data_IF_752437781071
#
_entry.id   IF_752437781071
#
_cell.length_a   1.000
_cell.length_b   1.000
_cell.length_c   1.000
_cell.angle_alpha   90.00
_cell.angle_beta   90.00
_cell.angle_gamma   90.00
#
_symmetry.space_group_name_H-M   'P 1'
#
loop_
_entity.id
_entity.type
_entity.pdbx_description
1 polymer ?
#
# COMPACT_ATOMS: atom_id res chain seq x y z
N UNK A 1 9.53 18.27 -0.04
CA UNK A 1 8.55 18.19 -0.60
C UNK A 1 7.86 16.65 0.20
N UNK A 2 6.44 17.14 -0.05
CA UNK A 2 5.57 15.96 0.80
C UNK A 2 6.06 14.52 -0.07
N UNK A 3 5.36 13.42 0.43
CA UNK A 3 5.77 11.95 0.15
C UNK A 3 4.44 11.31 -0.44
N UNK A 4 4.13 10.83 -1.24
CA UNK A 4 2.69 10.42 -1.95
C UNK A 4 2.26 8.64 -1.47
N UNK A 5 0.98 8.75 -0.78
CA UNK A 5 1.13 7.19 0.30
C UNK A 5 0.15 6.89 -0.85
N UNK A 6 0.00 6.02 -1.67
CA UNK A 6 -1.02 5.32 -2.93
C UNK A 6 -1.68 3.68 -1.58
N UNK A 7 -3.27 3.73 -1.21
CA UNK A 7 -3.53 2.85 -0.17
C UNK A 7 -4.70 2.15 -1.34
N UNK A 8 -4.79 0.82 -1.23
CA UNK A 8 -5.46 0.06 -1.92
C UNK A 8 -6.58 -0.87 -0.53
N UNK A 9 -7.67 -0.54 -0.47
CA UNK A 9 -8.30 -1.39 1.19
C UNK A 9 -9.31 -1.15 0.78
N UNK A 10 -10.36 -2.27 0.50
CA UNK A 10 -11.99 -2.40 0.60
C UNK A 10 -13.09 -1.81 1.17
N UNK A 11 -12.01 -1.44 2.60
CA UNK A 11 -13.09 -1.03 4.03
C UNK A 11 -12.71 0.22 3.68
N UNK A 12 -13.55 0.95 3.04
CA UNK A 12 -13.72 2.13 3.46
C UNK A 12 -13.49 3.44 4.69
N UNK A 13 -13.97 2.66 5.50
CA UNK A 13 -13.51 3.09 7.45
C UNK A 13 -12.14 3.03 7.21
N UNK A 14 -11.37 1.92 6.90
CA UNK A 14 -10.04 1.81 7.41
C UNK A 14 -9.21 2.67 6.36
N UNK A 15 -9.71 3.27 4.78
CA UNK A 15 -9.20 3.98 4.49
C UNK A 15 -9.47 5.41 4.82
N UNK A 16 -10.44 5.95 5.21
CA UNK A 16 -10.65 7.03 5.89
C UNK A 16 -9.80 7.44 7.27
N UNK A 17 -9.85 6.72 8.10
CA UNK A 17 -8.57 6.27 8.78
C UNK A 17 -7.37 6.66 8.62
N UNK A 18 -7.27 5.74 7.55
CA UNK A 18 -5.43 5.70 7.45
C UNK A 18 -5.46 7.41 6.31
N UNK A 19 -6.19 7.82 5.68
CA UNK A 19 -6.37 8.78 5.42
C UNK A 19 -5.69 10.25 6.50
N UNK A 20 -6.81 9.94 7.42
CA UNK A 20 -6.90 11.03 8.28
C UNK A 20 -5.52 11.01 9.24
N UNK A 21 -4.83 10.17 9.46
CA UNK A 21 -3.40 9.69 10.15
C UNK A 21 -2.39 10.54 9.12
N UNK A 22 -2.49 9.73 8.20
CA UNK A 22 -1.57 9.90 7.23
C UNK A 22 -1.34 11.47 6.99
N UNK A 23 -2.18 12.39 6.56
CA UNK A 23 -2.16 14.09 5.93
C UNK A 23 -1.98 14.79 7.39
N UNK A 24 -2.20 14.49 8.61
CA UNK A 24 -1.96 14.88 9.77
C UNK A 24 -0.50 14.97 10.10
N UNK A 25 -0.14 13.92 9.62
CA UNK A 25 1.76 13.61 9.61
C UNK A 25 2.35 14.22 7.94
N UNK A 26 1.99 15.29 7.35
CA UNK A 26 2.79 15.73 6.19
C UNK A 26 2.74 14.88 5.16
N UNK A 27 2.05 13.47 4.53
CA UNK A 27 1.91 12.75 3.60
C UNK A 27 0.63 13.13 2.42
N UNK A 28 1.07 13.48 1.37
CA UNK A 28 -0.22 13.46 0.39
C UNK A 28 -0.93 12.10 0.29
N UNK A 29 -2.01 12.06 0.43
CA UNK A 29 -2.49 10.24 0.29
C UNK A 29 -3.72 10.20 -0.47
N UNK A 30 -3.66 9.36 -2.12
CA UNK A 30 -4.75 8.75 -2.26
C UNK A 30 -5.38 7.35 -2.26
N UNK A 31 -6.71 6.83 -2.01
CA UNK A 31 -7.03 5.75 -1.71
C UNK A 31 -7.71 5.08 -2.53
N UNK A 32 -7.75 4.07 -3.00
CA UNK A 32 -8.71 3.09 -3.65
C UNK A 32 -9.58 1.63 -3.07
N UNK A 33 -10.33 1.68 -3.34
CA UNK A 33 -11.50 0.49 -2.83
C UNK A 33 -11.59 -0.61 -4.00
N UNK A 34 -10.77 -0.37 -4.84
CA UNK A 34 -10.88 -1.60 -5.95
C UNK A 34 -9.18 -1.33 -6.59
N UNK A 35 -8.86 -2.47 -7.75
CA UNK A 35 -7.91 -2.47 -8.23
C UNK A 35 -8.09 -2.56 -9.34
N UNK A 36 -8.27 -1.69 -10.76
CA UNK A 36 -8.79 -1.94 -11.92
C UNK A 36 -7.60 -2.25 -12.99
N UNK A 37 -6.41 -1.13 -12.71
CA UNK A 37 -5.50 -0.87 -14.17
C UNK A 37 -4.37 -0.26 -13.06
N UNK A 38 -3.73 -1.09 -12.01
CA UNK A 38 -3.01 -0.70 -11.76
C UNK A 38 -1.01 -0.08 -11.61
N UNK A 39 -0.88 -0.29 -13.27
CA UNK A 39 0.33 0.54 -13.59
C UNK A 39 -0.50 2.19 -13.69
N UNK A 40 -1.52 2.32 -14.71
CA UNK A 40 -2.35 3.47 -14.83
C UNK A 40 -2.64 4.42 -13.25
N UNK A 41 -2.81 3.90 -12.28
CA UNK A 41 -3.70 4.04 -11.16
C UNK A 41 -2.34 4.36 -10.46
N UNK A 42 -1.29 4.20 -10.37
CA UNK A 42 -0.18 4.28 -10.24
C UNK A 42 0.48 5.79 -10.90
N UNK A 43 0.58 5.89 -12.58
CA UNK A 43 1.33 6.62 -13.07
C UNK A 43 0.44 7.97 -12.80
N UNK A 44 -0.61 8.14 -12.87
CA UNK A 44 -1.80 8.96 -12.14
C UNK A 44 -1.21 9.69 -10.82
N UNK A 45 -1.21 8.85 -9.85
CA UNK A 45 -0.56 9.82 -8.89
C UNK A 45 0.80 9.57 -8.07
N UNK A 46 1.50 8.75 -8.48
CA UNK A 46 3.14 8.78 -8.69
C UNK A 46 3.32 8.54 -7.09
N UNK A 47 2.76 7.20 -6.58
CA UNK A 47 3.15 7.31 -5.18
C UNK A 47 5.23 6.88 -4.83
N UNK A 48 4.90 7.31 -3.82
CA UNK A 48 6.29 7.23 -3.18
C UNK A 48 6.07 5.33 -2.55
N UNK A 49 5.14 5.55 -1.86
CA UNK A 49 4.96 3.99 -1.37
C UNK A 49 3.51 3.73 -1.62
N UNK A 50 3.24 2.27 -1.43
CA UNK A 50 2.03 2.10 -1.93
C UNK A 50 2.06 0.70 -1.09
N UNK A 51 0.48 1.03 -0.31
CA UNK A 51 0.03 -0.27 0.77
C UNK A 51 -1.40 -0.77 -0.04
N UNK A 52 -0.79 -2.43 -0.06
CA UNK A 52 -1.48 -3.02 -0.76
C UNK A 52 -2.49 -4.12 -0.12
N UNK A 53 -3.71 -3.89 0.05
CA UNK A 53 -4.47 -4.72 0.30
C UNK A 53 -4.61 -6.40 -0.25
N UNK A 54 -4.27 -7.76 0.44
CA UNK A 54 -4.13 -8.98 -0.48
C UNK A 54 -5.50 -9.33 -0.99
N UNK A 55 -6.58 -8.72 -0.27
CA UNK A 55 -8.89 -8.85 -0.65
C UNK A 55 -9.32 -7.60 -1.68
N UNK A 56 -7.65 -6.74 -2.34
CA UNK A 56 -8.55 -5.70 -3.05
C UNK A 56 -9.78 -6.22 -4.30
N UNK A 57 -10.72 -5.81 -4.45
CA UNK A 57 -11.42 -6.57 -5.57
C UNK A 57 -10.78 -6.13 -6.92
N UNK A 58 -11.33 -6.85 -7.95
CA UNK A 58 -11.26 -6.88 -9.43
C UNK A 58 -9.62 -7.68 -9.50
N UNK A 59 -8.28 -7.33 -9.83
CA UNK A 59 -7.20 -7.80 -9.67
C UNK A 59 -6.90 -9.06 -8.56
N UNK A 60 -6.94 -8.55 -6.87
CA UNK A 60 -6.19 -8.86 -6.14
C UNK A 60 -4.82 -8.59 -5.86
N UNK A 61 -4.68 -8.48 -4.58
CA UNK A 61 -3.49 -7.69 -3.80
C UNK A 61 -1.95 -8.60 -4.56
N UNK A 62 -1.73 -9.87 -4.19
CA UNK A 62 -0.94 -10.40 -4.74
C UNK A 62 -0.39 -10.41 -6.12
N UNK A 63 -1.92 -10.22 -7.13
CA UNK A 63 -1.81 -9.79 -8.49
C UNK A 63 -0.54 -8.61 -9.08
N UNK A 64 -1.75 -7.23 -8.03
CA UNK A 64 -1.27 -6.14 -8.41
C UNK A 64 0.22 -6.24 -7.86
N UNK A 65 0.59 -6.62 -6.75
CA UNK A 65 2.40 -6.53 -6.61
C UNK A 65 2.67 -7.73 -7.48
N UNK A 66 2.71 -8.44 -8.07
CA UNK A 66 3.30 -9.29 -9.22
C UNK A 66 3.35 -8.20 -10.49
N UNK A 67 2.49 -7.54 -10.78
CA UNK A 67 2.18 -6.61 -12.27
C UNK A 67 2.90 -5.21 -11.63
N UNK A 68 3.18 -4.57 -10.49
CA UNK A 68 4.13 -3.56 -10.30
C UNK A 68 5.99 -3.98 -9.90
N UNK A 69 6.13 -5.42 -9.24
CA UNK A 69 7.09 -5.51 -9.41
C UNK A 69 7.71 -6.31 -10.81
N UNK A 70 7.17 -6.31 -12.26
CA UNK A 70 7.59 -7.09 -13.37
C UNK A 70 7.45 -5.81 -13.69
N UNK A 71 7.37 -4.38 -13.69
CA UNK A 71 7.32 -3.53 -14.56
C UNK A 71 8.45 -2.47 -14.13
N UNK A 72 9.81 -2.17 -15.18
CA UNK A 72 10.40 -1.21 -14.96
C UNK A 72 10.64 0.14 -14.26
N UNK A 73 9.22 0.20 -14.93
CA UNK A 73 8.60 2.39 -14.24
C UNK A 73 8.61 2.02 -12.58
N UNK A 74 7.67 1.01 -12.24
CA UNK A 74 7.25 1.10 -10.98
C UNK A 74 8.02 0.11 -9.74
N UNK A 75 8.86 -0.82 -10.42
CA UNK A 75 9.53 -2.16 -9.77
C UNK A 75 10.47 -1.61 -8.32
N UNK A 76 10.73 -0.49 -8.67
CA UNK A 76 11.46 0.20 -7.23
C UNK A 76 10.63 0.90 -6.69
N UNK A 77 9.37 1.42 -6.75
CA UNK A 77 8.20 1.60 -5.44
C UNK A 77 8.06 0.55 -4.17
N UNK A 78 8.39 1.37 -3.07
CA UNK A 78 7.97 0.21 -2.25
C UNK A 78 6.56 -0.31 -2.17
N UNK A 79 5.99 -1.61 -2.15
CA UNK A 79 5.20 -2.17 -1.44
C UNK A 79 5.05 -2.51 0.00
N UNK A 80 3.74 -2.05 0.26
CA UNK A 80 3.41 -2.43 1.84
C UNK A 80 2.20 -3.75 1.77
N UNK A 81 2.43 -4.75 2.23
CA UNK A 81 0.92 -5.51 2.12
C UNK A 81 0.46 -4.97 3.40
N UNK A 82 -0.92 -4.72 3.45
CA UNK A 82 -1.99 -4.45 4.40
C UNK A 82 -3.06 -4.92 4.41
N UNK A 83 -2.35 -6.19 5.54
CA UNK A 83 -3.59 -6.99 5.83
C UNK A 83 -4.08 -7.69 7.12
N UNK A 84 -5.04 -8.16 7.39
CA UNK A 84 -5.39 -8.95 8.54
C UNK A 84 -5.05 -10.30 8.63
N UNK A 85 -4.64 -11.24 6.82
CA UNK A 85 -4.26 -12.65 7.27
C UNK A 85 -3.17 -12.78 7.45
N UNK A 86 -3.84 -13.96 8.36
CA UNK A 86 -2.55 -14.67 9.53
C UNK A 86 -1.25 -15.46 8.27
N UNK A 87 -1.97 -15.65 6.97
CA UNK A 87 -0.27 -15.74 6.23
C UNK A 87 0.62 -14.51 5.91
N UNK A 88 0.31 -13.21 6.12
CA UNK A 88 0.94 -12.26 5.66
C UNK A 88 2.53 -12.02 5.38
N UNK A 89 3.33 -13.09 6.07
CA UNK A 89 4.43 -13.22 6.29
C UNK A 89 4.65 -14.23 5.58
N UNK A 90 4.06 -15.46 4.89
CA UNK A 90 4.40 -16.07 3.77
C UNK A 90 4.42 -15.44 2.81
N UNK A 91 3.02 -14.53 2.60
CA UNK A 91 2.52 -14.10 1.18
C UNK A 91 4.12 -12.80 1.11
N UNK A 92 4.24 -12.31 2.17
CA UNK A 92 5.31 -11.11 1.93
C UNK A 92 6.81 -11.91 1.25
N UNK A 93 6.89 -12.73 2.02
CA UNK A 93 8.16 -13.28 1.08
C UNK A 93 8.06 -14.02 -0.33
N UNK A 94 6.16 -14.30 -0.50
CA UNK A 94 6.30 -15.47 -1.64
C UNK A 94 6.54 -13.59 -2.60
N UNK A 95 6.00 -12.48 -2.67
CA UNK A 95 5.46 -11.59 -3.68
C UNK A 95 6.41 -10.64 -3.76
N UNK A 96 7.67 -10.57 -3.23
CA UNK A 96 8.69 -9.25 -3.00
C UNK A 96 8.26 -7.90 -2.91
N UNK A 97 7.25 -8.20 -1.81
CA UNK A 97 7.47 -6.69 -1.03
C UNK A 97 8.14 -5.96 0.05
N UNK A 98 8.47 -4.71 -0.16
CA UNK A 98 9.22 -4.55 0.72
C UNK A 98 9.00 -4.53 2.33
N UNK A 99 7.98 -5.06 2.85
CA UNK A 99 7.02 -4.99 4.14
C UNK A 99 5.76 -5.17 4.09
N UNK A 100 5.73 -4.89 5.40
CA UNK A 100 4.17 -5.36 5.78
C UNK A 100 3.58 -4.89 6.64
N UNK A 101 2.29 -4.15 6.84
CA UNK A 101 1.39 -3.97 7.95
C UNK A 101 0.31 -4.74 8.18
N UNK A 102 0.55 -5.25 9.44
CA UNK A 102 -0.42 -6.37 10.09
C UNK A 102 -1.97 -5.58 10.58
N UNK A 103 -2.76 -5.81 10.30
CA UNK A 103 -3.89 -5.62 10.91
C UNK A 103 -4.93 -6.61 12.29
N UNK A 104 -5.36 -5.68 13.39
CA UNK A 104 -5.18 -4.53 13.60
C UNK A 104 -3.88 -3.70 13.93
N UNK A 105 -3.62 -2.67 13.77
CA UNK A 105 -2.60 -2.19 13.63
C UNK A 105 -2.65 -0.82 14.59
N UNK A 106 -1.29 -0.07 15.36
CA UNK A 106 -1.20 0.73 16.51
C UNK A 106 -0.84 1.93 15.45
N UNK A 107 -1.13 3.00 15.41
CA UNK A 107 -1.20 4.18 14.52
C UNK A 107 0.46 4.58 14.61
N UNK A 108 1.00 4.55 16.03
CA UNK A 108 2.99 4.94 16.23
C UNK A 108 3.24 4.14 15.34
N UNK A 109 3.41 2.51 14.81
CA UNK A 109 3.66 1.21 14.16
C UNK A 109 3.50 1.90 12.34
N UNK A 110 2.22 2.05 12.48
CA UNK A 110 1.89 2.74 11.01
C UNK A 110 2.97 3.74 10.73
N UNK A 111 2.56 4.63 11.15
CA UNK A 111 3.25 5.77 10.88
C UNK A 111 5.13 5.69 10.87
N UNK A 112 4.93 4.91 11.77
CA UNK A 112 7.06 4.49 11.95
C UNK A 112 7.33 3.63 10.41
N UNK A 113 6.40 2.64 10.21
CA UNK A 113 6.54 1.65 8.92
C UNK A 113 6.64 2.43 7.71
N UNK A 114 5.40 3.48 7.49
CA UNK A 114 5.29 4.17 6.35
C UNK A 114 6.69 5.00 6.31
N UNK A 115 6.93 6.06 7.03
CA UNK A 115 8.39 7.10 7.30
C UNK A 115 9.70 6.10 6.54
N UNK A 116 9.60 5.43 7.40
CA UNK A 116 10.69 4.17 7.06
C UNK A 116 11.25 4.05 5.42
N UNK A 117 10.28 3.59 4.86
CA UNK A 117 9.70 3.42 3.23
C UNK A 117 9.85 5.02 2.45
N UNK A 118 10.01 6.15 3.15
CA UNK A 118 9.59 7.15 2.67
C UNK A 118 11.10 7.62 2.89
N UNK A 119 11.67 7.79 3.72
CA UNK A 119 13.07 8.25 3.94
C UNK A 119 14.11 8.01 2.30
#
# INVERSE_FOLDING_TARGET
>A
MKKNILIYDDDEEILLLCKAILIKNDFVVETLSICENVLNEIQAFKPDVILMDLWIPVMGGEKAIEIIKNNEATKNIPVLIFSANADIKDIFKKVNAEGYIEKPFSISTFIETIKRHTA
#
